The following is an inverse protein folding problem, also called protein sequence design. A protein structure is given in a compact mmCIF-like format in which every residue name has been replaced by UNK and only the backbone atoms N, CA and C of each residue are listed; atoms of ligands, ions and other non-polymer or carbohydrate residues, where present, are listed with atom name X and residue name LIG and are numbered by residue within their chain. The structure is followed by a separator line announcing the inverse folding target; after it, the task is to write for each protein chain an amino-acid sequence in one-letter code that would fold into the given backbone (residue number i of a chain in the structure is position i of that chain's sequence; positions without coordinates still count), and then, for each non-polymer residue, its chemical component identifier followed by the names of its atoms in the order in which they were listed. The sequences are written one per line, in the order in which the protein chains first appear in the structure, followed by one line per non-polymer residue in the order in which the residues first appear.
data_IF_970899049486
#
_entry.id   IF_970899049486
#
_cell.length_a   1.000
_cell.length_b   1.000
_cell.length_c   1.000
_cell.angle_alpha   90.00
_cell.angle_beta   90.00
_cell.angle_gamma   90.00
#
_symmetry.space_group_name_H-M   'P 1'
#
loop_
_entity.id
_entity.type
_entity.pdbx_description
1 polymer ?
#
# COMPACT_ATOMS: atom_id res chain seq x y z
N UNK A 1 1.69 78.43 66.86
CA UNK A 1 -0.25 78.24 66.40
C UNK A 1 -0.14 77.53 65.02
N UNK A 2 -0.75 76.58 65.99
CA UNK A 2 -1.56 75.51 65.58
C UNK A 2 -2.13 75.37 64.10
N UNK A 3 -1.84 73.84 63.75
CA UNK A 3 -2.63 73.48 62.39
C UNK A 3 -2.18 71.63 62.86
N UNK A 4 -3.64 71.56 63.27
CA UNK A 4 -4.01 70.02 63.33
C UNK A 4 -3.41 68.88 62.26
N UNK A 5 -3.59 67.65 62.45
CA UNK A 5 -2.80 66.90 62.14
C UNK A 5 -4.46 66.04 61.97
N UNK A 6 -4.58 65.27 61.03
CA UNK A 6 -5.76 64.34 60.65
C UNK A 6 -5.12 63.65 59.83
N UNK A 7 -5.07 62.20 60.84
CA UNK A 7 -4.28 60.73 60.29
C UNK A 7 -5.85 59.89 59.27
N UNK A 8 -5.47 59.98 58.37
CA UNK A 8 -5.83 58.23 57.99
C UNK A 8 -6.30 57.07 58.32
N UNK A 9 -7.69 56.36 58.24
CA UNK A 9 -7.98 55.40 58.82
C UNK A 9 -7.19 53.82 57.96
N UNK A 10 -6.96 52.81 58.83
CA UNK A 10 -6.31 51.68 58.02
C UNK A 10 -7.10 51.20 56.92
N UNK A 11 -7.13 50.55 55.73
CA UNK A 11 -7.15 50.25 55.18
C UNK A 11 -7.53 48.51 55.12
N UNK A 12 -8.98 47.74 55.03
CA UNK A 12 -9.04 46.81 54.97
C UNK A 12 -8.50 45.67 54.14
N UNK A 13 -7.58 44.85 54.88
CA UNK A 13 -6.46 43.81 54.47
C UNK A 13 -8.19 42.37 53.70
N UNK A 14 -8.31 42.70 53.03
CA UNK A 14 -8.91 41.29 52.37
C UNK A 14 -7.64 40.20 51.34
N UNK A 15 -7.43 39.57 51.68
CA UNK A 15 -6.59 37.96 51.28
C UNK A 15 -6.76 38.70 49.54
N UNK A 16 -5.50 38.25 48.88
CA UNK A 16 -5.60 38.30 47.64
C UNK A 16 -5.88 36.83 47.03
N UNK A 17 -7.39 36.32 46.82
CA UNK A 17 -7.35 34.93 45.72
C UNK A 17 -6.55 34.64 44.51
N UNK A 18 -5.84 33.78 45.30
CA UNK A 18 -5.05 33.44 44.21
C UNK A 18 -5.85 32.22 43.32
N UNK A 19 -6.36 32.94 41.92
CA UNK A 19 -6.35 32.22 40.79
C UNK A 19 -5.81 31.25 40.48
N UNK A 20 -6.19 29.84 40.48
CA UNK A 20 -5.81 28.58 40.09
C UNK A 20 -5.54 28.32 39.04
N UNK A 21 -4.52 28.38 38.01
CA UNK A 21 -4.28 28.16 36.47
C UNK A 21 -5.32 27.26 36.19
N UNK A 22 -6.16 27.75 35.09
CA UNK A 22 -7.10 26.89 34.63
C UNK A 22 -6.11 25.73 33.95
N UNK A 23 -6.81 24.53 34.13
CA UNK A 23 -6.54 23.32 33.07
C UNK A 23 -6.18 23.70 31.73
N UNK A 24 -5.25 23.67 31.28
CA UNK A 24 -5.21 23.74 29.63
C UNK A 24 -6.52 23.28 28.65
N UNK A 25 -7.09 23.86 28.05
CA UNK A 25 -7.97 22.85 27.01
C UNK A 25 -7.49 22.76 26.28
N UNK A 26 -7.85 21.04 26.32
CA UNK A 26 -7.56 20.52 24.70
C UNK A 26 -7.53 20.94 23.38
N UNK A 27 -6.62 21.16 23.36
CA UNK A 27 -6.49 21.31 20.94
C UNK A 27 -7.43 20.91 20.91
N UNK A 28 -7.86 21.35 19.74
CA UNK A 28 -8.40 20.64 19.04
C UNK A 28 -7.98 19.14 18.34
N UNK A 29 -8.34 18.18 18.34
CA UNK A 29 -7.93 17.19 17.95
C UNK A 29 -7.62 17.80 16.16
N UNK A 30 -5.78 17.90 16.16
CA UNK A 30 -5.77 18.09 14.50
C UNK A 30 -5.94 16.84 13.95
N UNK A 31 -6.78 16.53 12.58
CA UNK A 31 -6.69 15.87 11.85
C UNK A 31 -5.23 14.96 11.49
N UNK A 32 -5.35 13.84 11.54
CA UNK A 32 -3.90 12.68 11.36
C UNK A 32 -3.30 13.32 9.93
N UNK A 33 -1.78 13.94 10.33
CA UNK A 33 -1.45 14.37 9.77
C UNK A 33 -0.59 13.60 8.79
N UNK A 34 -1.34 13.27 7.37
CA UNK A 34 -1.15 12.74 6.18
C UNK A 34 0.93 11.94 6.50
N UNK A 35 1.50 13.30 6.55
CA UNK A 35 2.87 13.13 6.33
C UNK A 35 2.91 11.93 7.69
N UNK A 36 3.34 12.33 8.62
CA UNK A 36 3.10 11.38 9.69
C UNK A 36 3.02 9.92 9.99
N UNK A 37 1.72 10.10 9.15
CA UNK A 37 1.67 8.60 8.73
C UNK A 37 2.62 8.05 7.98
N UNK A 38 3.20 8.38 6.87
CA UNK A 38 4.21 8.08 5.92
C UNK A 38 5.17 7.92 6.61
N UNK A 39 5.69 8.82 7.54
CA UNK A 39 6.92 8.95 8.21
C UNK A 39 6.94 7.90 8.81
N UNK A 40 5.91 7.29 9.95
CA UNK A 40 5.80 6.00 10.48
C UNK A 40 6.27 4.61 9.77
N UNK A 41 5.17 4.70 8.46
CA UNK A 41 5.17 3.40 7.66
C UNK A 41 7.01 3.51 7.21
N UNK A 42 7.18 4.78 6.49
CA UNK A 42 8.87 4.52 5.86
C UNK A 42 9.43 4.32 6.82
N UNK A 43 9.59 4.97 8.59
CA UNK A 43 10.60 4.12 9.62
C UNK A 43 10.34 2.59 9.94
N UNK A 44 8.80 2.41 9.87
CA UNK A 44 8.56 0.99 10.36
C UNK A 44 9.73 -0.03 9.12
N UNK A 45 9.49 0.13 7.70
CA UNK A 45 9.64 -0.62 6.71
C UNK A 45 10.99 -0.68 6.96
N UNK A 46 11.99 0.09 7.13
CA UNK A 46 13.48 0.08 7.05
C UNK A 46 13.97 -0.56 8.80
N UNK A 47 13.25 -0.42 9.79
CA UNK A 47 13.52 -1.29 10.73
C UNK A 47 12.83 -2.73 10.76
N UNK A 48 11.58 -3.49 10.11
CA UNK A 48 11.24 -4.47 10.06
C UNK A 48 12.18 -5.33 9.06
N UNK A 49 12.70 -4.62 8.31
CA UNK A 49 14.37 -4.68 6.98
C UNK A 49 15.31 -5.13 7.54
N UNK A 50 15.84 -4.54 8.33
CA UNK A 50 17.04 -4.20 9.04
C UNK A 50 17.32 -5.77 10.26
N UNK A 51 16.06 -5.36 11.68
CA UNK A 51 15.90 -6.33 12.54
C UNK A 51 14.87 -6.91 12.82
N UNK A 52 13.98 -7.47 11.40
CA UNK A 52 12.58 -8.64 11.32
C UNK A 52 11.89 -7.35 12.15
N UNK A 53 10.70 -8.34 12.12
CA UNK A 53 9.33 -7.89 12.66
C UNK A 53 9.30 -8.06 14.14
N UNK A 54 10.43 -9.17 14.81
CA UNK A 54 9.98 -9.56 16.16
C UNK A 54 11.05 -8.96 17.03
N UNK A 55 12.14 -8.35 15.78
CA UNK A 55 12.99 -7.68 16.82
C UNK A 55 12.89 -6.07 16.63
N UNK A 56 11.50 -5.51 16.04
CA UNK A 56 10.76 -4.21 16.53
C UNK A 56 10.32 -4.41 17.14
N UNK A 57 9.83 -2.85 17.44
CA UNK A 57 8.60 -2.67 18.80
C UNK A 57 8.19 -1.20 17.99
N UNK A 58 6.85 -0.92 18.65
CA UNK A 58 6.21 0.12 18.12
C UNK A 58 6.92 1.55 18.92
N UNK A 59 7.15 1.43 19.86
CA UNK A 59 8.25 1.93 21.09
C UNK A 59 9.45 2.65 19.92
N UNK A 60 10.23 1.76 19.76
CA UNK A 60 11.51 1.55 18.86
C UNK A 60 11.11 2.68 17.22
N UNK A 61 10.12 2.51 16.67
CA UNK A 61 9.59 3.43 15.55
C UNK A 61 9.20 4.92 16.26
N UNK A 62 8.04 4.92 17.05
CA UNK A 62 7.74 6.37 17.45
C UNK A 62 9.15 6.84 18.15
N UNK A 63 10.44 6.58 18.25
CA UNK A 63 11.34 7.18 18.81
C UNK A 63 12.28 7.78 17.88
N UNK A 64 12.64 7.06 16.56
CA UNK A 64 13.03 7.21 15.62
C UNK A 64 12.17 8.35 14.69
N UNK A 65 10.72 8.22 14.60
CA UNK A 65 10.10 8.94 13.64
C UNK A 65 10.12 10.83 14.82
N UNK A 66 10.76 10.29 16.17
CA UNK A 66 10.80 11.47 17.00
C UNK A 66 9.57 12.18 17.35
N UNK A 67 7.96 11.30 17.86
CA UNK A 67 7.04 11.20 17.91
C UNK A 67 6.37 10.45 19.30
N UNK A 68 5.43 10.80 20.31
CA UNK A 68 5.44 9.96 21.48
C UNK A 68 4.14 8.59 20.82
N UNK A 69 4.59 7.90 21.51
CA UNK A 69 3.83 6.25 21.34
C UNK A 69 2.71 6.43 21.22
N UNK A 70 2.17 7.20 22.15
CA UNK A 70 0.58 7.47 22.54
C UNK A 70 0.39 8.22 20.45
N UNK A 71 1.05 9.28 19.99
CA UNK A 71 0.72 9.66 18.70
C UNK A 71 0.78 8.10 18.08
N UNK A 72 1.60 7.09 17.72
CA UNK A 72 1.81 6.46 16.97
C UNK A 72 0.59 5.68 17.47
N UNK A 73 0.23 5.13 18.05
CA UNK A 73 -1.43 4.61 18.27
C UNK A 73 -2.32 5.22 17.75
N UNK A 74 -2.49 6.91 17.44
CA UNK A 74 -3.23 7.21 17.02
C UNK A 74 -3.40 6.64 15.47
N UNK A 75 -2.29 6.99 15.15
CA UNK A 75 -2.32 5.88 13.73
C UNK A 75 -2.20 4.86 13.48
N UNK A 76 -2.01 4.25 14.10
CA UNK A 76 -1.89 2.42 13.95
C UNK A 76 -2.36 1.84 15.41
N UNK A 77 -3.24 0.83 15.36
CA UNK A 77 -3.67 0.28 16.56
C UNK A 77 -2.34 -0.81 17.31
N UNK A 78 -1.68 -1.50 16.35
CA UNK A 78 -0.98 -2.23 16.86
C UNK A 78 0.27 -2.34 15.91
N UNK A 79 1.35 -2.99 15.85
CA UNK A 79 2.21 -3.44 14.87
C UNK A 79 1.97 -4.36 13.65
N UNK A 80 1.24 -4.87 13.76
CA UNK A 80 0.91 -5.48 12.47
C UNK A 80 -0.56 -4.89 12.07
N UNK A 81 -0.87 -3.73 12.61
CA UNK A 81 -1.30 -2.90 11.53
C UNK A 81 -0.67 -2.14 10.75
N UNK A 82 0.56 -2.00 11.34
CA UNK A 82 1.76 -1.31 10.36
C UNK A 82 1.90 -1.91 9.49
N UNK A 83 2.17 -3.18 9.24
CA UNK A 83 2.44 -4.36 8.52
C UNK A 83 1.47 -4.27 7.20
N UNK A 84 0.29 -4.05 7.77
CA UNK A 84 -0.49 -4.64 6.79
C UNK A 84 -1.12 -3.64 5.99
N UNK A 85 -0.76 -1.86 6.43
CA UNK A 85 -0.41 -0.80 5.92
C UNK A 85 0.11 -0.69 4.81
N UNK A 86 1.70 -1.63 5.17
CA UNK A 86 2.57 -1.45 4.09
C UNK A 86 2.60 -2.48 3.14
N UNK A 87 2.16 -3.31 3.47
CA UNK A 87 2.23 -4.69 2.72
C UNK A 87 0.73 -4.02 1.30
N UNK A 88 -0.49 -3.52 2.24
CA UNK A 88 -1.17 -2.75 1.04
C UNK A 88 -0.84 -1.76 0.29
N UNK A 89 0.15 -0.56 0.65
CA UNK A 89 0.92 -0.01 -0.04
C UNK A 89 2.12 -0.44 -0.91
N UNK A 90 2.44 -1.76 -0.82
CA UNK A 90 3.28 -2.15 -2.40
C UNK A 90 2.71 -2.39 -3.24
N UNK A 91 0.97 -2.86 -3.56
CA UNK A 91 0.32 -2.71 -4.70
C UNK A 91 -0.49 -1.82 -5.54
N UNK A 92 -0.67 -0.43 -3.92
CA UNK A 92 -1.02 0.60 -4.74
C UNK A 92 -0.14 1.40 -5.88
N UNK A 93 0.63 0.99 -6.54
CA UNK A 93 1.45 1.41 -7.56
C UNK A 93 0.65 0.69 -8.70
N UNK A 94 0.04 -0.50 -9.01
CA UNK A 94 -0.66 -1.62 -9.68
C UNK A 94 -2.09 -1.28 -9.94
N UNK A 95 -3.20 -0.93 -8.52
CA UNK A 95 -3.85 -0.61 -8.92
C UNK A 95 -3.81 1.36 -9.59
N UNK A 96 -3.26 1.89 -9.65
CA UNK A 96 -3.43 3.63 -9.95
C UNK A 96 -2.80 2.89 -11.19
N UNK A 97 -2.20 2.39 -11.96
CA UNK A 97 -1.53 1.48 -13.06
C UNK A 97 -3.10 1.00 -13.80
N UNK A 98 -3.31 0.23 -13.03
CA UNK A 98 -4.80 -0.82 -13.71
C UNK A 98 -6.04 0.30 -13.80
N UNK A 99 -6.15 1.81 -12.87
CA UNK A 99 -7.20 2.33 -12.94
C UNK A 99 -6.86 3.29 -14.21
N UNK A 100 -5.72 3.77 -14.41
CA UNK A 100 -4.84 4.30 -15.67
C UNK A 100 -5.17 3.36 -16.71
N UNK A 101 -5.21 2.09 -17.40
CA UNK A 101 -5.30 1.05 -18.24
C UNK A 101 -6.80 0.97 -18.52
N UNK A 102 -8.14 1.33 -17.45
CA UNK A 102 -9.50 1.72 -17.98
C UNK A 102 -10.12 2.87 -18.95
N UNK A 103 -8.91 3.50 -18.55
CA UNK A 103 -9.32 5.02 -19.48
C UNK A 103 -8.84 4.66 -20.99
N UNK A 104 -7.99 3.75 -20.79
CA UNK A 104 -6.82 3.51 -22.42
C UNK A 104 -7.84 2.85 -23.56
N UNK A 105 -7.64 2.72 -24.97
CA UNK A 105 -8.57 2.29 -25.70
C UNK A 105 -7.16 1.65 -25.96
N UNK A 106 -7.19 0.23 -25.70
CA UNK A 106 -6.10 -0.91 -26.24
C UNK A 106 -7.05 -1.94 -26.18
N UNK A 107 -6.38 -3.21 -26.48
CA UNK A 107 -7.16 -4.48 -26.71
C UNK A 107 -7.07 -5.43 -25.32
N UNK A 108 -7.85 -6.13 -24.78
CA UNK A 108 -7.68 -6.82 -23.70
C UNK A 108 -6.55 -7.24 -23.54
N UNK A 109 -6.06 -8.27 -23.91
CA UNK A 109 -4.33 -9.31 -23.74
C UNK A 109 -3.64 -8.31 -23.88
N UNK A 110 -3.33 -6.99 -24.29
CA UNK A 110 -2.61 -5.87 -24.42
C UNK A 110 -2.65 -5.54 -23.13
N UNK A 111 -3.96 -5.17 -22.40
CA UNK A 111 -3.74 -4.34 -21.16
C UNK A 111 -3.53 -5.02 -20.27
N UNK A 112 -4.02 -6.97 -20.06
CA UNK A 112 -3.51 -7.67 -18.99
C UNK A 112 -2.47 -7.79 -19.25
N UNK A 113 -1.86 -7.80 -20.07
CA UNK A 113 0.02 -8.22 -20.28
C UNK A 113 0.66 -7.04 -19.87
N UNK A 114 0.44 -5.89 -19.76
CA UNK A 114 0.68 -4.51 -19.56
C UNK A 114 0.55 -4.74 -17.68
N UNK A 115 -0.61 -5.00 -17.21
CA UNK A 115 -0.56 -5.01 -15.89
C UNK A 115 -0.19 -5.64 -15.34
N UNK A 116 0.38 -7.04 -16.05
CA UNK A 116 1.25 -8.18 -15.07
C UNK A 116 2.75 -7.58 -15.16
N UNK A 117 2.79 -7.14 -16.28
CA UNK A 117 4.33 -6.83 -16.45
C UNK A 117 4.74 -5.53 -15.38
N UNK A 118 3.62 -4.37 -15.28
CA UNK A 118 4.02 -3.16 -14.76
C UNK A 118 4.26 -4.13 -13.15
N UNK A 119 2.84 -4.86 -12.60
CA UNK A 119 2.69 -5.29 -11.29
C UNK A 119 4.22 -6.26 -11.38
N UNK A 120 4.36 -6.83 -11.92
CA UNK A 120 6.16 -7.26 -11.35
C UNK A 120 6.85 -6.87 -11.43
N UNK A 121 7.16 -5.77 -12.10
CA UNK A 121 8.19 -4.56 -11.93
C UNK A 121 7.97 -4.32 -10.58
N UNK A 122 6.72 -4.09 -9.66
CA UNK A 122 6.40 -3.41 -8.59
C UNK A 122 7.18 -4.33 -8.03
N UNK A 123 6.43 -5.61 -7.82
CA UNK A 123 6.73 -6.87 -7.01
C UNK A 123 8.83 -6.76 -6.92
N UNK A 124 9.42 -6.50 -8.27
CA UNK A 124 11.05 -6.78 -8.52
C UNK A 124 11.72 -6.06 -7.60
N UNK A 125 11.30 -4.94 -8.02
CA UNK A 125 11.93 -3.82 -7.50
C UNK A 125 11.37 -3.16 -5.82
N UNK A 126 10.47 -3.47 -5.57
CA UNK A 126 10.19 -3.44 -3.80
C UNK A 126 11.63 -3.87 -2.58
N UNK A 127 11.90 -2.82 -2.46
CA UNK A 127 13.44 -2.52 -1.72
C UNK A 127 13.69 -3.39 -0.47
N UNK A 128 12.12 -2.97 0.30
CA UNK A 128 11.99 -3.76 1.63
C UNK A 128 11.26 -5.22 1.49
N UNK A 129 10.94 -6.23 0.22
CA UNK A 129 10.85 -7.40 0.19
C UNK A 129 9.39 -7.73 1.03
N UNK A 130 8.71 -6.72 2.02
CA UNK A 130 7.32 -6.59 2.59
C UNK A 130 6.53 -7.95 2.62
N UNK A 131 6.75 -8.01 1.03
CA UNK A 131 5.64 -9.41 0.89
C UNK A 131 6.05 -10.76 2.07
N UNK A 132 7.31 -10.82 2.38
CA UNK A 132 7.59 -11.80 3.70
C UNK A 132 6.64 -11.53 4.39
N UNK A 133 6.60 -10.44 5.02
CA UNK A 133 6.13 -10.59 6.68
C UNK A 133 4.14 -10.64 6.36
N UNK A 134 3.82 -10.82 5.58
CA UNK A 134 2.39 -11.44 5.60
C UNK A 134 2.36 -12.92 5.88
N UNK A 135 3.57 -13.74 5.75
CA UNK A 135 3.63 -15.14 6.19
C UNK A 135 3.39 -15.34 7.85
N UNK A 136 3.82 -13.78 8.91
CA UNK A 136 3.90 -13.81 10.03
C UNK A 136 2.45 -13.80 10.76
N UNK A 137 1.96 -15.17 11.61
CA UNK A 137 0.58 -15.49 12.04
C UNK A 137 -0.12 -14.15 12.56
N UNK A 138 0.49 -13.16 13.26
CA UNK A 138 0.02 -11.69 13.92
C UNK A 138 -0.40 -10.61 12.64
N UNK A 139 0.24 -10.95 11.74
CA UNK A 139 -0.01 -10.02 10.47
C UNK A 139 -1.03 -10.55 9.62
N UNK A 140 -1.01 -12.00 9.15
CA UNK A 140 -1.97 -13.17 8.92
C UNK A 140 -3.15 -12.71 9.26
N UNK A 141 -3.77 -13.25 10.62
CA UNK A 141 -4.68 -12.46 11.27
C UNK A 141 -5.34 -11.32 11.03
N UNK A 142 -4.23 -10.47 11.29
CA UNK A 142 -4.56 -8.67 11.11
C UNK A 142 -5.10 -8.91 9.93
N UNK A 143 -4.58 -9.48 8.80
CA UNK A 143 -4.92 -9.06 7.24
C UNK A 143 -6.61 -9.68 7.10
N UNK A 144 -6.91 -11.15 7.56
CA UNK A 144 -8.10 -11.45 7.75
C UNK A 144 -9.43 -10.32 8.59
N UNK A 145 -8.69 -10.01 9.34
CA UNK A 145 -9.65 -9.05 10.01
C UNK A 145 -9.80 -7.73 9.57
N UNK A 146 -9.05 -6.52 8.88
CA UNK A 146 -8.74 -6.07 8.41
C UNK A 146 -9.31 -5.90 7.27
N UNK A 147 -8.93 -7.15 6.32
CA UNK A 147 -8.68 -7.14 4.84
C UNK A 147 -7.48 -6.03 4.38
N UNK A 148 -7.70 -6.58 2.99
CA UNK A 148 -6.34 -5.34 1.72
C UNK A 148 -7.26 -5.10 0.83
N UNK A 149 -7.95 -3.76 1.05
CA UNK A 149 -8.37 -3.11 0.10
C UNK A 149 -8.15 -2.86 -1.10
N UNK A 150 -6.47 -2.64 -1.09
CA UNK A 150 -5.77 -2.43 -2.58
C UNK A 150 -5.73 -3.58 -3.23
N UNK A 151 -5.17 -4.65 -2.54
CA UNK A 151 -5.23 -5.97 -2.83
C UNK A 151 -6.38 -6.57 -3.55
N UNK A 152 -7.37 -6.48 -2.54
CA UNK A 152 -8.56 -7.05 -3.09
C UNK A 152 -9.22 -6.06 -4.72
N UNK A 153 -8.87 -4.75 -4.78
CA UNK A 153 -9.09 -4.27 -5.72
C UNK A 153 -8.23 -4.44 -7.19
N UNK A 154 -6.61 -4.78 -6.93
CA UNK A 154 -6.31 -5.72 -7.85
C UNK A 154 -6.76 -6.79 -8.30
N UNK A 155 -6.93 -7.74 -7.44
CA UNK A 155 -7.33 -9.09 -8.14
C UNK A 155 -8.87 -8.71 -8.86
N UNK A 156 -9.57 -7.91 -8.84
CA UNK A 156 -10.77 -7.78 -9.29
C UNK A 156 -10.79 -7.14 -10.80
N UNK A 157 -9.13 -6.39 -10.97
CA UNK A 157 -8.97 -5.87 -12.16
C UNK A 157 -8.16 -7.17 -12.79
N UNK A 158 -7.19 -7.83 -12.43
CA UNK A 158 -7.04 -9.14 -13.20
C UNK A 158 -8.42 -10.01 -13.71
N UNK A 159 -9.15 -9.98 -12.32
CA UNK A 159 -10.27 -11.14 -13.05
C UNK A 159 -11.24 -10.34 -14.27
N UNK A 160 -11.38 -9.24 -14.33
CA UNK A 160 -12.30 -7.89 -15.42
C UNK A 160 -11.39 -8.42 -16.58
N UNK A 161 -9.81 -8.44 -17.06
CA UNK A 161 -9.44 -8.06 -17.91
C UNK A 161 -9.49 -9.72 -18.52
N UNK A 162 -9.22 -10.89 -17.47
CA UNK A 162 -8.77 -11.98 -17.82
C UNK A 162 -10.43 -12.42 -18.84
N UNK A 163 -11.58 -12.22 -17.94
CA UNK A 163 -12.50 -12.10 -18.71
C UNK A 163 -12.93 -11.20 -20.14
N UNK A 164 -12.78 -10.43 -19.93
CA UNK A 164 -12.26 -9.71 -21.46
C UNK A 164 -11.49 -9.86 -22.51
N UNK A 165 -10.40 -10.72 -22.05
CA UNK A 165 -9.93 -11.33 -23.16
C UNK A 165 -9.91 -12.96 -23.16
N UNK A 166 -11.00 -13.67 -22.72
CA UNK A 166 -11.83 -14.72 -22.77
C UNK A 166 -12.89 -14.22 -23.75
N UNK A 167 -14.08 -13.23 -23.72
CA UNK A 167 -14.64 -12.72 -24.36
C UNK A 167 -14.33 -12.02 -25.70
N UNK A 168 -13.60 -11.39 -25.93
CA UNK A 168 -12.73 -10.77 -26.78
C UNK A 168 -12.77 -11.89 -28.10
N UNK A 169 -12.36 -13.02 -27.62
CA UNK A 169 -12.19 -14.38 -28.42
C UNK A 169 -13.29 -15.05 -28.35
N UNK A 170 -14.10 -15.18 -28.51
CA UNK A 170 -15.32 -15.61 -29.00
C UNK A 170 -15.85 -15.89 -29.88
N UNK A 171 -15.93 -16.86 -31.25
CA UNK A 171 -16.05 -17.45 -32.40
C UNK A 171 -17.45 -17.76 -32.34
N UNK A 172 -18.10 -16.90 -32.95
CA UNK A 172 -19.67 -17.11 -33.72
C UNK A 172 -21.03 -17.07 -32.30
N UNK A 173 -20.46 -16.34 -31.07
CA UNK A 173 -21.16 -16.66 -30.09
C UNK A 173 -21.13 -17.58 -29.45
N UNK A 174 -20.05 -18.65 -29.93
CA UNK A 174 -19.78 -19.35 -28.80
C UNK A 174 -18.25 -19.24 -28.01
N UNK A 175 -18.69 -18.80 -26.59
CA UNK A 175 -17.25 -18.16 -25.85
C UNK A 175 -16.25 -19.49 -25.45
N UNK A 176 -14.77 -19.37 -25.54
CA UNK A 176 -14.30 -20.14 -25.36
C UNK A 176 -14.47 -20.80 -23.78
N UNK A 177 -14.66 -21.79 -23.76
CA UNK A 177 -15.34 -22.11 -21.89
C UNK A 177 -13.42 -22.37 -21.41
N UNK A 178 -13.32 -21.28 -20.92
CA UNK A 178 -12.11 -20.82 -19.88
C UNK A 178 -12.80 -20.77 -18.44
N UNK A 179 -12.94 -21.88 -17.75
CA UNK A 179 -12.57 -22.38 -16.41
C UNK A 179 -12.56 -21.43 -15.47
N UNK A 180 -13.69 -21.05 -14.69
CA UNK A 180 -13.68 -19.67 -13.85
C UNK A 180 -12.13 -19.69 -12.69
N UNK A 181 -11.54 -20.79 -12.81
CA UNK A 181 -10.66 -21.03 -11.79
C UNK A 181 -9.14 -20.56 -12.59
N UNK A 182 -9.30 -20.63 -13.99
CA UNK A 182 -8.01 -20.34 -14.52
C UNK A 182 -8.26 -18.41 -14.67
N UNK A 183 -9.44 -17.77 -14.86
CA UNK A 183 -8.94 -16.36 -14.47
C UNK A 183 -8.73 -15.97 -13.03
N UNK A 184 -8.89 -17.18 -11.85
CA UNK A 184 -7.92 -16.84 -10.31
C UNK A 184 -6.75 -17.41 -10.42
N UNK A 185 -6.46 -18.03 -11.19
CA UNK A 185 -5.21 -18.64 -11.79
C UNK A 185 -4.21 -17.82 -12.41
N UNK A 186 -4.54 -16.87 -13.36
CA UNK A 186 -3.94 -15.52 -13.48
C UNK A 186 -3.40 -14.56 -13.17
N UNK A 187 -3.75 -14.87 -11.82
CA UNK A 187 -3.35 -13.44 -10.49
C UNK A 187 -2.47 -14.47 -10.22
N UNK A 188 -2.76 -15.55 -9.62
CA UNK A 188 -1.52 -16.51 -8.95
C UNK A 188 -0.41 -16.78 -9.68
N UNK A 189 -0.21 -16.38 -10.75
CA UNK A 189 0.91 -16.52 -11.54
C UNK A 189 1.76 -15.40 -11.28
N UNK A 190 0.94 -14.36 -11.08
CA UNK A 190 1.69 -13.01 -10.36
C UNK A 190 2.86 -12.92 -8.88
N UNK A 191 1.66 -13.50 -8.27
CA UNK A 191 1.91 -13.95 -7.09
C UNK A 191 2.88 -14.67 -6.54
N UNK A 192 3.02 -16.26 -7.77
CA UNK A 192 3.87 -16.83 -7.48
C UNK A 192 5.84 -16.20 -7.29
N UNK A 193 5.67 -15.21 -7.74
CA UNK A 193 7.30 -14.31 -7.84
C UNK A 193 7.35 -14.08 -6.26
N UNK A 194 6.52 -13.99 -5.36
CA UNK A 194 6.34 -13.20 -4.00
C UNK A 194 7.04 -14.12 -3.48
N UNK A 195 6.46 -15.47 -3.60
CA UNK A 195 7.16 -16.88 -3.09
C UNK A 195 8.76 -17.23 -3.32
N UNK A 196 8.99 -17.19 -5.02
CA UNK A 196 10.06 -17.32 -5.67
C UNK A 196 11.16 -16.47 -4.91
N UNK A 197 11.08 -15.13 -4.68
CA UNK A 197 11.55 -14.08 -4.27
C UNK A 197 12.34 -14.13 -2.46
N UNK A 198 11.36 -14.91 -1.47
CA UNK A 198 11.10 -15.36 -0.38
C UNK A 198 12.42 -16.36 -0.28
N UNK A 199 12.41 -17.44 -1.42
CA UNK A 199 13.25 -18.63 -1.43
C UNK A 199 14.37 -18.64 -1.63
N UNK A 200 15.32 -17.35 -2.23
CA UNK A 200 16.37 -16.45 -2.99
C UNK A 200 16.54 -17.47 -3.97
N UNK A 201 15.66 -17.86 -4.96
CA UNK A 201 15.55 -17.94 -6.64
C UNK A 201 15.79 -16.96 -7.42
N UNK A 202 15.84 -15.98 -7.50
CA UNK A 202 15.43 -14.81 -8.54
C UNK A 202 17.04 -14.88 -8.73
N UNK A 203 17.88 -15.46 -9.57
CA UNK A 203 19.06 -15.00 -10.14
C UNK A 203 18.88 -14.38 -11.52
N UNK A 204 17.34 -14.07 -12.32
CA UNK A 204 17.11 -13.64 -13.61
C UNK A 204 16.18 -13.24 -13.64
N UNK A 205 15.71 -11.78 -12.98
CA UNK A 205 14.53 -10.94 -12.99
C UNK A 205 13.88 -10.72 -14.44
N UNK A 206 14.78 -10.77 -14.98
CA UNK A 206 14.63 -10.55 -16.52
C UNK A 206 13.65 -11.98 -17.16
N UNK A 207 14.44 -12.99 -16.60
CA UNK A 207 13.17 -14.15 -17.29
C UNK A 207 11.66 -13.86 -16.90
N UNK A 208 11.91 -13.92 -15.52
CA UNK A 208 10.05 -13.95 -15.16
C UNK A 208 9.64 -12.52 -15.56
N UNK A 209 10.25 -11.56 -15.95
CA UNK A 209 9.40 -10.13 -16.45
C UNK A 209 9.19 -10.68 -17.91
N UNK A 210 9.22 -11.47 -18.95
CA UNK A 210 9.04 -11.58 -19.97
C UNK A 210 8.08 -12.97 -19.67
N UNK A 211 8.12 -14.17 -18.75
CA UNK A 211 7.64 -15.13 -18.59
C UNK A 211 6.09 -14.94 -17.78
N UNK A 212 6.03 -14.51 -17.24
CA UNK A 212 5.43 -14.09 -15.91
C UNK A 212 4.20 -13.44 -17.00
N UNK A 213 4.07 -12.61 -17.89
CA UNK A 213 2.62 -12.02 -18.06
C UNK A 213 2.83 -12.69 -20.08
N UNK A 214 3.61 -13.76 -20.37
CA UNK A 214 3.14 -14.00 -21.24
C UNK A 214 2.66 -15.38 -20.76
N UNK A 215 2.35 -15.92 -19.85
CA UNK A 215 1.93 -17.47 -18.87
C UNK A 215 0.63 -17.01 -18.41
N UNK A 216 0.42 -16.03 -18.42
CA UNK A 216 -1.20 -15.41 -18.17
C UNK A 216 -1.89 -15.13 -19.77
N UNK A 217 -1.44 -14.73 -20.43
CA UNK A 217 -1.89 -15.31 -22.27
C UNK A 217 -2.12 -16.36 -22.27
N UNK A 218 -1.12 -17.21 -21.84
CA UNK A 218 -1.28 -18.74 -22.65
C UNK A 218 -2.50 -19.34 -21.46
N UNK A 219 -2.59 -19.05 -20.26
CA UNK A 219 -3.50 -19.57 -19.52
C UNK A 219 -5.10 -19.41 -20.19
N UNK A 220 -5.19 -17.97 -20.39
CA UNK A 220 -6.62 -17.80 -21.48
C UNK A 220 -6.27 -18.61 -22.90
N UNK A 221 -5.52 -19.51 -23.39
CA UNK A 221 -5.74 -19.59 -24.62
C UNK A 221 -5.16 -18.71 -25.69
N UNK A 222 -3.93 -17.66 -25.25
CA UNK A 222 -4.13 -16.48 -26.35
C UNK A 222 -2.94 -17.14 -27.66
N UNK A 223 -2.74 -17.61 -28.76
CA UNK A 223 -2.03 -17.67 -29.63
C UNK A 223 -0.61 -16.78 -29.23
N UNK A 224 0.18 -17.72 -29.30
CA UNK A 224 1.67 -16.84 -29.40
C UNK A 224 1.82 -16.29 -30.22
N UNK A 225 1.51 -15.58 -31.67
CA UNK A 225 1.55 -14.67 -32.13
C UNK A 225 0.69 -13.45 -31.84
N UNK A 226 -0.48 -13.26 -30.88
CA UNK A 226 -0.83 -12.56 -30.25
C UNK A 226 -0.14 -11.99 -28.87
N UNK A 227 0.44 -12.61 -28.55
CA UNK A 227 1.37 -12.81 -27.21
C UNK A 227 2.23 -12.02 -27.53
N UNK A 228 3.36 -12.07 -28.52
CA UNK A 228 4.21 -11.14 -29.35
C UNK A 228 3.73 -9.67 -29.23
N UNK A 229 2.62 -9.62 -30.27
CA UNK A 229 1.77 -8.11 -30.80
C UNK A 229 1.34 -7.56 -29.02
N UNK A 230 0.65 -8.10 -28.02
CA UNK A 230 0.67 -7.38 -26.92
C UNK A 230 1.46 -6.87 -26.33
N UNK A 231 2.85 -7.88 -26.09
CA UNK A 231 3.95 -7.51 -25.16
C UNK A 231 4.04 -6.12 -26.12
N UNK A 232 4.52 -6.35 -27.54
CA UNK A 232 4.88 -5.00 -28.15
C UNK A 232 4.43 -3.96 -27.79
N UNK A 233 3.24 -3.74 -27.77
CA UNK A 233 1.73 -2.59 -27.18
C UNK A 233 2.62 -2.26 -26.00
N UNK A 234 2.03 -3.11 -25.05
CA UNK A 234 2.17 -2.88 -23.58
C UNK A 234 3.64 -2.61 -23.42
N UNK A 235 4.33 -2.81 -23.42
CA UNK A 235 5.62 -2.06 -23.43
C UNK A 235 5.49 -0.39 -23.77
N UNK A 236 4.85 -0.30 -24.87
CA UNK A 236 4.37 1.52 -25.20
C UNK A 236 3.47 1.96 -24.10
N UNK A 237 2.61 1.34 -23.78
CA UNK A 237 1.68 1.19 -22.95
C UNK A 237 2.44 1.91 -21.10
N UNK A 238 2.90 0.92 -20.84
CA UNK A 238 3.79 1.29 -19.41
C UNK A 238 4.87 2.69 -20.31
N UNK A 239 4.82 2.57 -20.84
CA UNK A 239 6.32 3.96 -21.09
C UNK A 239 5.39 5.14 -21.23
N UNK A 240 4.22 5.20 -21.64
CA UNK A 240 3.02 6.17 -21.31
C UNK A 240 2.36 6.53 -20.43
N UNK A 241 3.03 5.96 -19.51
CA UNK A 241 1.72 5.69 -18.20
C UNK A 241 2.81 7.51 -17.16
N UNK A 242 1.53 8.10 -17.07
CA UNK A 242 2.31 9.67 -15.93
C UNK A 242 3.17 8.80 -15.02
N UNK A 243 2.36 8.30 -14.39
CA UNK A 243 3.11 7.38 -12.96
C UNK A 243 4.39 7.14 -12.91
N UNK A 244 4.94 6.55 -14.11
CA UNK A 244 5.96 5.67 -14.12
C UNK A 244 6.93 6.62 -14.29
N UNK A 245 7.08 8.36 -14.29
CA UNK A 245 8.02 9.02 -13.96
C UNK A 245 8.24 9.46 -12.71
N UNK A 246 7.30 9.20 -11.51
CA UNK A 246 7.14 9.16 -10.36
C UNK A 246 8.28 8.31 -9.32
N UNK A 247 8.75 6.82 -9.93
CA UNK A 247 9.69 6.57 -9.15
C UNK A 247 10.97 6.57 -9.27
#
# INVERSE_FOLDING_TARGET
MTADAHAPLPSDGRPAVRRRPGRPRSAPQAEPDTNTRDEILDVAARLFAKQGYEGTTTRQIAQVVGIKQASLYYHFADKSSIVVALLDGTVSPSVSFSEWLRAVEAEPETKLYALAAYDLDVILNDPWSMHVLSRIPDVAAKEEESGRPELTTLQGRYLELARSCAEARAIDGESLSVPETDFSLVFGLVESIVAQRYWGGLETRAQYAATVPRGCLRLLGVPEAAIGVAADQAARLIADYPGAQAR
#
